data_IF_401295019177
#
_entry.id   IF_401295019177
#
_cell.length_a   1.000
_cell.length_b   1.000
_cell.length_c   1.000
_cell.angle_alpha   90.00
_cell.angle_beta   90.00
_cell.angle_gamma   90.00
#
_symmetry.space_group_name_H-M   'P 1'
#
loop_
_entity.id
_entity.type
_entity.pdbx_description
1 polymer ?
#
# COMPACT_ATOMS: atom_id res chain seq x y z
N UNK A 1 -10.87 5.17 -20.49
CA UNK A 1 -11.42 4.52 -19.14
C UNK A 1 -12.62 3.98 -19.39
N UNK A 2 -12.93 2.30 -19.55
CA UNK A 2 -14.46 2.45 -19.15
C UNK A 2 -14.07 2.13 -18.08
N UNK A 3 -14.46 2.78 -17.10
CA UNK A 3 -14.26 2.20 -15.69
C UNK A 3 -14.79 1.04 -15.07
N UNK A 4 -16.02 0.45 -15.58
CA UNK A 4 -16.14 -0.29 -15.46
C UNK A 4 -15.74 -1.84 -15.73
N UNK A 5 -14.26 -1.46 -16.76
CA UNK A 5 -13.56 -2.43 -16.37
C UNK A 5 -12.46 -2.90 -15.46
N UNK A 6 -12.31 -1.87 -14.31
CA UNK A 6 -11.74 -1.66 -13.36
C UNK A 6 -12.20 -2.07 -11.79
N UNK A 7 -13.33 -1.98 -11.92
CA UNK A 7 -14.36 -2.19 -11.02
C UNK A 7 -13.82 -3.94 -10.49
N UNK A 8 -13.42 -4.08 -9.07
CA UNK A 8 -13.44 -5.41 -8.96
C UNK A 8 -11.63 -6.08 -9.28
N UNK A 9 -11.15 -5.37 -9.70
CA UNK A 9 -9.74 -5.95 -9.75
C UNK A 9 -8.60 -5.69 -8.61
N UNK A 10 -7.94 -6.82 -8.22
CA UNK A 10 -7.06 -7.46 -7.36
C UNK A 10 -5.98 -7.06 -7.78
N UNK A 11 -4.61 -6.23 -7.01
CA UNK A 11 -3.63 -7.01 -6.78
C UNK A 11 -2.93 -7.18 -5.32
N UNK A 12 -1.93 -7.77 -5.61
CA UNK A 12 -1.10 -8.51 -4.35
C UNK A 12 0.34 -7.97 -4.21
N UNK A 13 0.36 -7.34 -2.77
CA UNK A 13 1.82 -7.41 -2.76
C UNK A 13 2.40 -7.52 -1.18
N UNK A 14 3.38 -8.36 -0.83
CA UNK A 14 3.81 -8.93 0.22
C UNK A 14 5.09 -8.28 0.67
N UNK A 15 5.31 -8.45 1.90
CA UNK A 15 6.50 -8.05 2.56
C UNK A 15 6.95 -8.84 3.93
N UNK A 16 8.02 -9.26 3.93
CA UNK A 16 8.44 -10.14 5.39
C UNK A 16 8.89 -8.68 6.16
N UNK A 17 8.43 -8.59 7.49
CA UNK A 17 8.54 -8.05 8.26
C UNK A 17 9.98 -8.10 9.28
N UNK A 18 10.73 -6.96 9.10
CA UNK A 18 12.15 -7.40 9.11
C UNK A 18 12.07 -6.53 10.85
N UNK A 19 13.09 -6.58 11.32
CA UNK A 19 13.63 -5.86 12.80
C UNK A 19 13.74 -4.27 12.38
N UNK A 20 14.31 -3.95 11.50
CA UNK A 20 14.16 -2.33 10.54
C UNK A 20 12.93 -1.55 9.78
N UNK A 21 12.07 -2.43 9.71
CA UNK A 21 10.79 -2.45 9.07
C UNK A 21 9.33 -2.05 10.32
N UNK A 22 10.36 -1.96 11.39
CA UNK A 22 9.35 -1.43 12.64
C UNK A 22 9.07 -0.33 13.06
N UNK A 23 7.83 0.34 13.47
CA UNK A 23 7.72 1.81 14.18
C UNK A 23 8.69 2.17 14.79
N UNK A 24 9.42 1.19 15.64
CA UNK A 24 10.63 1.65 16.62
C UNK A 24 11.88 1.82 15.80
N UNK A 25 11.92 1.43 15.08
CA UNK A 25 13.44 1.26 14.25
C UNK A 25 13.29 2.56 13.25
N UNK A 26 11.68 2.59 12.53
CA UNK A 26 11.80 3.79 11.74
C UNK A 26 11.74 5.00 12.43
N UNK A 27 11.81 5.26 13.88
CA UNK A 27 11.00 6.65 14.67
C UNK A 27 9.77 6.86 14.05
N UNK A 28 8.79 6.14 13.51
CA UNK A 28 7.12 6.88 13.23
C UNK A 28 6.34 5.83 15.21
N UNK A 29 6.77 5.56 15.89
CA UNK A 29 6.28 5.49 16.95
C UNK A 29 6.89 4.51 18.05
N UNK A 30 6.41 4.62 19.08
CA UNK A 30 7.28 3.54 20.33
C UNK A 30 7.31 1.87 20.29
N UNK A 31 6.35 1.15 19.72
CA UNK A 31 6.19 0.16 20.11
C UNK A 31 7.31 -0.86 18.88
N UNK A 32 7.64 -2.26 18.89
CA UNK A 32 8.23 -2.96 17.58
C UNK A 32 6.90 -3.12 17.08
N UNK A 33 6.37 -3.00 16.30
CA UNK A 33 5.09 -3.25 15.67
C UNK A 33 5.26 -2.99 14.00
N UNK A 34 5.08 -3.21 12.82
CA UNK A 34 5.32 -2.66 11.60
C UNK A 34 5.02 -1.31 11.54
N UNK A 35 5.53 -0.41 10.74
CA UNK A 35 5.79 0.81 10.50
C UNK A 35 4.02 1.12 9.61
N UNK A 36 3.40 2.28 10.12
CA UNK A 36 2.24 2.64 9.26
C UNK A 36 2.95 3.06 8.02
N UNK A 37 3.94 4.04 7.77
CA UNK A 37 4.16 4.33 6.55
C UNK A 37 4.90 3.24 5.80
N UNK A 38 5.47 1.70 6.00
CA UNK A 38 5.46 1.16 5.48
C UNK A 38 3.99 0.01 5.28
N UNK A 39 3.26 0.05 6.07
CA UNK A 39 1.83 -0.52 5.17
C UNK A 39 1.49 0.49 4.34
N UNK A 40 1.84 1.79 3.87
CA UNK A 40 0.89 2.55 2.84
C UNK A 40 2.11 2.53 1.88
N UNK A 41 2.91 2.14 1.61
CA UNK A 41 3.44 2.00 0.43
C UNK A 41 3.04 0.42 0.02
N UNK A 42 3.03 -0.50 1.01
CA UNK A 42 2.66 -1.91 0.68
C UNK A 42 1.35 -1.64 -0.06
N UNK A 43 0.00 -0.70 0.58
CA UNK A 43 -0.92 -1.19 -0.13
C UNK A 43 -0.91 0.21 -1.34
N UNK A 44 -0.07 1.17 -1.48
CA UNK A 44 0.07 1.28 -2.59
C UNK A 44 0.92 0.82 -3.85
N UNK A 45 1.74 -0.14 -3.77
CA UNK A 45 1.96 -1.07 -4.24
C UNK A 45 1.02 -2.35 -4.55
N UNK A 46 0.05 -2.81 -4.07
CA UNK A 46 -1.02 -3.50 -3.97
C UNK A 46 -1.68 -3.04 -5.27
N UNK A 47 -2.11 -1.38 -4.94
CA UNK A 47 -3.24 -0.46 -5.69
C UNK A 47 -2.59 -0.59 -7.35
N UNK A 48 -1.01 -0.14 -7.05
CA UNK A 48 -0.24 -0.10 -8.63
C UNK A 48 -0.21 -1.52 -9.57
N UNK A 49 -0.08 -2.33 -8.85
CA UNK A 49 -0.42 -4.04 -9.53
C UNK A 49 -1.72 -4.35 -9.93
N UNK A 50 -2.72 -3.57 -9.13
CA UNK A 50 -4.32 -4.08 -10.17
C UNK A 50 -4.50 -3.20 -10.70
N UNK A 51 -3.84 -2.22 -11.03
CA UNK A 51 -4.17 -1.23 -12.20
C UNK A 51 -3.14 -1.05 -13.31
N UNK A 52 -1.78 -1.88 -13.31
CA UNK A 52 -0.91 -1.82 -13.71
C UNK A 52 -0.94 -2.42 -15.43
N UNK A 53 -2.41 -3.00 -15.48
CA UNK A 53 -2.40 -3.74 -17.03
C UNK A 53 -3.31 -2.48 -17.79
N UNK A 54 -3.96 -1.70 -16.70
CA UNK A 54 -5.14 -0.67 -17.44
C UNK A 54 -4.47 0.63 -17.73
N UNK A 55 -3.35 0.77 -17.40
CA UNK A 55 -2.79 2.31 -17.47
C UNK A 55 -1.91 2.46 -18.72
N UNK A 56 -2.04 3.17 -19.62
CA UNK A 56 -1.67 3.78 -20.91
C UNK A 56 -0.25 3.98 -20.61
N UNK A 57 1.05 3.57 -22.06
CA UNK A 57 2.05 4.27 -21.61
C UNK A 57 2.24 5.70 -21.42
N UNK A 58 3.00 6.36 -20.49
CA UNK A 58 3.18 7.32 -20.39
C UNK A 58 2.11 8.02 -18.99
N UNK A 59 1.15 7.61 -18.38
CA UNK A 59 0.41 7.06 -17.33
C UNK A 59 0.79 7.42 -16.11
N UNK A 60 0.97 7.91 -14.97
CA UNK A 60 1.09 7.52 -13.67
C UNK A 60 -0.03 7.56 -12.81
N UNK A 61 0.45 7.19 -11.40
CA UNK A 61 -0.79 7.15 -10.38
C UNK A 61 0.17 7.72 -9.45
N UNK A 62 -0.59 8.53 -8.34
CA UNK A 62 -0.33 9.46 -6.96
C UNK A 62 -1.06 8.92 -6.20
N UNK A 63 -0.74 8.43 -4.78
CA UNK A 63 -1.92 8.14 -3.76
C UNK A 63 -2.17 10.12 -3.23
N UNK A 64 -3.03 9.87 -3.36
CA UNK A 64 -3.99 11.26 -2.79
C UNK A 64 -4.45 11.09 -1.49
N UNK A 65 -5.36 10.37 -1.17
CA UNK A 65 -6.24 9.85 0.27
C UNK A 65 -5.95 8.26 0.38
N UNK A 66 -6.03 7.79 1.87
CA UNK A 66 -6.07 6.49 2.22
C UNK A 66 -6.60 6.92 3.77
N UNK A 67 -7.33 5.49 3.88
CA UNK A 67 -7.49 4.74 5.34
C UNK A 67 -7.48 4.11 5.79
N UNK A 68 -6.42 4.77 6.76
CA UNK A 68 -6.16 3.22 7.98
C UNK A 68 -6.15 2.87 8.93
N UNK A 69 -7.38 1.90 9.55
CA UNK A 69 -7.72 1.46 11.19
C UNK A 69 -7.12 0.30 11.66
N UNK A 70 -6.41 0.93 12.48
CA UNK A 70 -5.85 -0.32 13.40
C UNK A 70 -7.12 -0.98 14.26
N UNK A 71 -7.23 -2.24 14.01
CA UNK A 71 -8.33 -2.50 15.32
C UNK A 71 -7.71 -2.87 16.29
N UNK A 72 -7.81 -2.78 17.70
CA UNK A 72 -7.12 -3.34 18.67
C UNK A 72 -8.06 -4.51 18.88
N UNK A 73 -7.67 -5.74 19.04
CA UNK A 73 -7.94 -7.20 18.88
C UNK A 73 -8.43 -7.13 20.68
#
# INVERSE_FOLDING_TARGET
MQAELILGAVGISQMVVRPGDTALAHGSGDMPILSSSFLITLMESACNSAIAEFLENGETTTLMIWNLRFMML
#
